data_IF_611226738422
#
_entry.id   IF_611226738422
#
_cell.length_a   1.000
_cell.length_b   1.000
_cell.length_c   1.000
_cell.angle_alpha   90.00
_cell.angle_beta   90.00
_cell.angle_gamma   90.00
#
_symmetry.space_group_name_H-M   'P 1'
#
loop_
_entity.id
_entity.type
_entity.pdbx_description
1 polymer ?
#
# COMPACT_ATOMS: atom_id res chain seq x y z
N UNK A 1 31.09 -85.96 -57.40
CA UNK A 1 31.49 -86.55 -56.23
C UNK A 1 32.03 -85.25 -55.83
N UNK A 2 31.55 -85.07 -54.56
CA UNK A 2 32.19 -84.09 -53.56
C UNK A 2 31.91 -82.35 -53.82
N UNK A 3 31.60 -82.15 -52.57
CA UNK A 3 31.05 -80.99 -52.14
C UNK A 3 32.13 -80.02 -51.68
N UNK A 4 32.13 -78.56 -50.85
CA UNK A 4 31.16 -77.51 -50.92
C UNK A 4 31.49 -76.10 -51.07
N UNK A 5 30.55 -75.64 -50.49
CA UNK A 5 30.23 -74.21 -49.58
C UNK A 5 30.84 -72.75 -50.18
N UNK A 6 29.49 -71.95 -50.26
CA UNK A 6 29.37 -70.94 -49.54
C UNK A 6 28.20 -69.62 -49.35
N UNK A 7 27.47 -69.02 -48.11
CA UNK A 7 26.63 -68.25 -48.06
C UNK A 7 26.76 -67.19 -49.13
N UNK A 8 25.65 -66.50 -49.14
CA UNK A 8 25.19 -64.98 -49.18
C UNK A 8 23.83 -64.72 -48.62
N UNK A 9 24.16 -63.66 -48.36
CA UNK A 9 22.83 -62.95 -47.08
C UNK A 9 22.71 -61.40 -47.50
N UNK A 10 21.26 -61.10 -47.54
CA UNK A 10 20.39 -60.43 -48.22
C UNK A 10 20.89 -59.00 -47.07
N UNK A 11 21.66 -58.17 -47.83
CA UNK A 11 21.72 -56.44 -46.69
C UNK A 11 20.66 -55.27 -47.15
N UNK A 12 19.06 -55.45 -46.41
CA UNK A 12 18.53 -54.36 -46.58
C UNK A 12 18.89 -52.94 -46.06
N UNK A 13 19.34 -51.80 -46.90
CA UNK A 13 19.81 -50.17 -46.23
C UNK A 13 18.77 -49.80 -45.37
N UNK A 14 18.50 -49.39 -44.52
CA UNK A 14 17.70 -48.05 -43.93
C UNK A 14 18.46 -46.97 -43.40
N UNK A 15 17.57 -45.89 -44.65
CA UNK A 15 18.31 -44.21 -44.63
C UNK A 15 17.60 -43.62 -43.47
N UNK A 16 17.68 -43.82 -42.36
CA UNK A 16 16.85 -42.51 -41.43
C UNK A 16 17.72 -40.92 -41.82
N UNK A 17 16.58 -40.14 -42.42
CA UNK A 17 16.47 -39.04 -42.40
C UNK A 17 16.07 -38.61 -40.58
N UNK A 18 17.16 -38.10 -40.06
CA UNK A 18 16.83 -36.63 -39.34
C UNK A 18 16.94 -35.53 -39.51
N UNK A 19 15.63 -34.59 -39.38
CA UNK A 19 15.22 -34.05 -39.25
C UNK A 19 15.31 -32.67 -37.94
N UNK A 20 16.41 -31.99 -38.09
CA UNK A 20 16.43 -31.09 -37.07
C UNK A 20 15.29 -30.26 -37.35
N UNK A 21 14.54 -30.47 -36.18
CA UNK A 21 13.60 -29.30 -35.48
C UNK A 21 13.93 -28.23 -35.03
N UNK A 22 15.05 -27.32 -35.33
CA UNK A 22 15.41 -25.95 -34.80
C UNK A 22 14.12 -25.47 -34.38
N UNK A 23 14.29 -25.32 -33.01
CA UNK A 23 13.07 -24.30 -32.17
C UNK A 23 13.33 -23.09 -31.79
N UNK A 24 12.93 -21.74 -32.32
CA UNK A 24 13.26 -20.72 -32.66
C UNK A 24 13.75 -20.28 -30.85
N UNK A 25 15.10 -20.10 -30.23
CA UNK A 25 15.85 -19.37 -29.42
C UNK A 25 14.43 -18.17 -29.21
N UNK A 26 13.10 -18.36 -28.32
CA UNK A 26 12.33 -16.91 -27.62
C UNK A 26 13.63 -16.12 -27.24
N UNK A 27 14.42 -15.21 -27.97
CA UNK A 27 15.20 -13.90 -27.67
C UNK A 27 14.53 -13.06 -26.37
N UNK A 28 15.01 -13.65 -25.37
CA UNK A 28 14.18 -12.56 -24.01
C UNK A 28 14.89 -11.29 -24.40
N UNK A 29 13.68 -10.64 -24.92
CA UNK A 29 13.89 -8.87 -25.19
C UNK A 29 14.56 -8.44 -24.08
N UNK A 30 15.95 -7.98 -24.08
CA UNK A 30 16.69 -7.00 -22.80
C UNK A 30 15.72 -5.82 -22.79
N UNK A 31 15.74 -6.00 -21.74
CA UNK A 31 14.53 -4.55 -20.97
C UNK A 31 14.81 -3.25 -21.38
N UNK A 32 14.91 -2.19 -22.15
CA UNK A 32 15.58 -1.54 -22.70
C UNK A 32 15.58 -0.21 -21.16
N UNK A 33 14.61 -0.50 -19.87
CA UNK A 33 14.63 0.11 -19.30
C UNK A 33 16.14 0.14 -18.41
N UNK A 34 16.79 0.89 -18.13
CA UNK A 34 18.02 0.75 -17.40
C UNK A 34 18.07 1.35 -15.86
N UNK A 35 16.65 2.08 -15.51
CA UNK A 35 17.03 2.98 -14.68
C UNK A 35 16.77 1.79 -13.14
N UNK A 36 17.32 2.67 -11.95
CA UNK A 36 18.22 2.09 -10.87
C UNK A 36 17.99 2.44 -9.75
N UNK A 37 17.07 2.37 -8.45
CA UNK A 37 17.18 2.87 -7.54
C UNK A 37 18.48 3.74 -6.41
N UNK A 38 18.82 4.60 -6.05
CA UNK A 38 20.01 5.30 -5.91
C UNK A 38 20.29 4.86 -4.19
N UNK A 39 19.35 4.13 -3.71
CA UNK A 39 19.95 3.35 -2.58
C UNK A 39 19.60 1.71 -2.59
N UNK A 40 19.64 1.24 -1.52
CA UNK A 40 19.76 -0.47 -1.43
C UNK A 40 17.98 -0.68 -1.75
N UNK A 41 18.39 -2.11 -2.88
CA UNK A 41 17.25 -2.03 -3.97
C UNK A 41 16.35 -2.61 -3.26
N UNK A 42 14.77 -2.59 -3.22
CA UNK A 42 13.52 -2.75 -2.29
C UNK A 42 13.54 -4.42 -2.72
N UNK A 43 12.44 -4.79 -1.85
CA UNK A 43 12.46 -6.13 -1.58
C UNK A 43 10.88 -6.40 -2.21
N UNK A 44 10.73 -7.49 -3.66
CA UNK A 44 9.28 -7.63 -3.70
C UNK A 44 9.07 -8.80 -2.41
N UNK A 45 7.59 -9.13 -2.61
CA UNK A 45 7.14 -9.86 -1.90
C UNK A 45 7.01 -10.54 -2.26
N UNK A 46 6.64 -12.40 -1.93
CA UNK A 46 6.38 -13.58 -2.17
C UNK A 46 5.01 -13.25 -3.53
N UNK A 47 5.86 -13.84 -4.82
CA UNK A 47 4.93 -13.68 -5.90
C UNK A 47 5.05 -12.42 -6.90
N UNK A 48 5.53 -11.24 -6.28
CA UNK A 48 5.61 -10.37 -6.78
C UNK A 48 7.14 -9.34 -7.78
N UNK A 49 7.37 -9.03 -8.75
CA UNK A 49 7.83 -8.31 -9.40
C UNK A 49 8.07 -6.92 -9.12
N UNK A 50 9.22 -6.03 -9.41
CA UNK A 50 8.92 -4.31 -9.92
C UNK A 50 10.44 -4.12 -10.30
N UNK A 51 10.13 -2.59 -11.00
CA UNK A 51 11.55 -1.84 -11.35
C UNK A 51 10.60 -0.69 -11.37
N UNK A 52 11.65 0.32 -11.56
CA UNK A 52 11.45 1.94 -11.57
C UNK A 52 11.67 2.24 -13.07
N UNK A 53 10.32 3.23 -13.32
CA UNK A 53 9.71 3.21 -14.69
C UNK A 53 10.57 5.04 -14.72
N UNK A 54 10.26 5.67 -13.94
CA UNK A 54 10.99 7.34 -13.92
C UNK A 54 11.24 7.80 -12.81
N UNK A 55 12.33 8.68 -12.81
CA UNK A 55 12.57 9.48 -11.89
C UNK A 55 12.73 11.26 -12.19
N UNK A 56 12.81 11.84 -11.16
CA UNK A 56 13.68 13.57 -11.61
C UNK A 56 12.13 14.08 -11.35
N UNK A 57 11.24 13.83 -10.15
CA UNK A 57 9.97 14.34 -10.26
C UNK A 57 10.31 15.31 -8.79
N UNK A 58 9.95 16.59 -8.72
CA UNK A 58 9.74 17.41 -7.31
C UNK A 58 9.45 16.80 -6.06
N UNK A 59 8.03 16.28 -6.49
CA UNK A 59 7.10 15.83 -5.39
C UNK A 59 6.15 15.02 -5.34
N UNK A 60 5.79 13.82 -6.21
CA UNK A 60 5.29 13.16 -7.12
C UNK A 60 4.19 12.32 -5.85
N UNK A 61 2.80 12.84 -6.04
CA UNK A 61 1.84 12.65 -5.30
C UNK A 61 0.65 11.54 -5.71
N UNK A 62 -0.79 11.87 -6.48
CA UNK A 62 -1.57 11.42 -6.67
C UNK A 62 -0.84 10.89 -8.30
N UNK A 63 -1.58 9.70 -8.55
CA UNK A 63 -1.29 9.05 -10.39
C UNK A 63 -2.52 8.55 -10.84
N UNK A 64 -2.72 8.58 -12.30
CA UNK A 64 -4.07 8.08 -12.80
C UNK A 64 -3.78 7.32 -13.73
N UNK A 65 -4.33 6.63 -14.39
CA UNK A 65 -4.20 6.24 -16.07
C UNK A 65 -5.48 7.12 -16.88
N UNK A 66 -4.81 7.80 -17.90
CA UNK A 66 -6.09 8.11 -18.66
C UNK A 66 -6.58 7.17 -19.58
N UNK A 67 -7.55 7.63 -20.48
CA UNK A 67 -8.53 6.76 -21.46
C UNK A 67 -7.38 5.94 -22.64
N UNK A 68 -6.30 6.49 -22.77
CA UNK A 68 -4.82 6.42 -23.81
C UNK A 68 -4.05 5.42 -23.05
N UNK A 69 -4.14 5.55 -22.11
CA UNK A 69 -3.12 4.51 -21.16
C UNK A 69 -1.95 5.43 -20.65
N UNK A 70 -2.00 6.65 -20.68
CA UNK A 70 -0.79 7.27 -20.29
C UNK A 70 -1.03 7.86 -18.84
N UNK A 71 0.38 7.93 -18.29
CA UNK A 71 0.06 7.79 -16.96
C UNK A 71 0.02 9.23 -16.57
N UNK A 72 -0.68 9.73 -15.52
CA UNK A 72 -1.17 11.48 -15.16
C UNK A 72 -0.56 11.40 -13.79
N UNK A 73 0.88 12.27 -13.49
CA UNK A 73 1.12 12.48 -12.24
C UNK A 73 1.36 13.50 -11.64
N UNK A 74 0.34 13.65 -10.31
CA UNK A 74 0.41 15.10 -9.72
C UNK A 74 1.95 15.47 -9.03
N UNK A 75 2.44 16.17 -9.78
CA UNK A 75 4.06 16.47 -9.01
C UNK A 75 3.52 18.28 -8.25
N UNK A 76 3.84 17.76 -6.78
CA UNK A 76 3.67 19.06 -6.14
C UNK A 76 3.78 20.04 -6.53
N UNK A 77 3.79 21.19 -6.74
CA UNK A 77 3.91 22.54 -7.45
C UNK A 77 4.45 22.98 -8.66
N UNK A 78 4.30 22.03 -9.20
CA UNK A 78 4.79 21.61 -10.55
C UNK A 78 3.70 21.32 -11.93
N UNK A 79 2.55 20.96 -11.00
CA UNK A 79 1.28 20.60 -11.83
C UNK A 79 1.14 19.14 -12.04
N UNK A 80 0.00 19.12 -12.96
CA UNK A 80 0.27 17.29 -13.86
C UNK A 80 0.85 17.26 -14.59
N UNK A 81 1.48 16.20 -14.39
CA UNK A 81 2.62 15.79 -16.08
C UNK A 81 1.30 14.11 -16.37
N UNK A 82 1.69 14.35 -17.61
CA UNK A 82 1.21 13.66 -18.47
C UNK A 82 1.92 12.46 -18.95
N UNK A 83 2.61 11.07 -18.60
CA UNK A 83 3.38 10.38 -19.26
C UNK A 83 3.11 9.30 -20.18
N UNK A 84 3.87 9.43 -21.31
CA UNK A 84 3.56 8.18 -22.35
C UNK A 84 4.15 7.63 -21.85
N UNK A 85 3.97 6.23 -22.10
CA UNK A 85 4.73 4.83 -21.26
C UNK A 85 5.09 4.15 -22.49
N UNK A 86 6.13 3.49 -22.86
CA UNK A 86 6.75 2.30 -23.83
C UNK A 86 6.69 1.13 -23.35
N UNK A 87 6.16 0.04 -23.36
CA UNK A 87 6.11 -1.17 -23.31
C UNK A 87 6.17 -2.37 -23.77
N UNK A 88 7.56 -2.82 -22.94
CA UNK A 88 8.31 -3.97 -23.64
C UNK A 88 7.87 -5.53 -23.07
N UNK A 89 6.50 -5.28 -22.13
CA UNK A 89 6.21 -6.58 -21.34
C UNK A 89 6.70 -6.86 -20.00
N UNK A 90 5.45 -7.06 -19.14
CA UNK A 90 5.92 -7.49 -17.86
C UNK A 90 6.15 -6.18 -17.01
N UNK A 91 7.25 -6.18 -15.81
CA UNK A 91 7.21 -5.02 -15.47
C UNK A 91 8.62 -4.06 -16.27
N UNK A 92 8.82 -4.13 -17.64
CA UNK A 92 9.28 -3.02 -19.04
C UNK A 92 8.60 -2.50 -19.74
N UNK A 93 8.80 -1.61 -18.79
CA UNK A 93 7.75 0.00 -19.06
C UNK A 93 8.86 1.14 -19.13
N UNK A 94 8.72 2.26 -19.77
CA UNK A 94 9.60 3.17 -19.57
C UNK A 94 8.69 4.65 -20.38
N UNK A 95 9.02 5.92 -20.09
CA UNK A 95 8.47 7.06 -20.37
C UNK A 95 8.97 7.14 -21.50
N UNK A 96 8.44 7.77 -22.65
CA UNK A 96 8.89 8.46 -23.73
C UNK A 96 8.32 9.24 -24.12
N UNK A 97 7.39 9.74 -23.45
CA UNK A 97 7.22 11.51 -23.98
C UNK A 97 6.51 11.82 -22.43
N UNK A 98 6.59 13.04 -21.94
CA UNK A 98 5.61 13.88 -21.11
C UNK A 98 5.32 15.52 -20.97
N UNK A 99 4.04 15.50 -20.94
CA UNK A 99 3.45 16.92 -21.17
C UNK A 99 1.81 16.84 -20.15
N UNK A 100 1.01 18.06 -20.06
CA UNK A 100 0.06 18.50 -19.06
C UNK A 100 -1.21 18.76 -19.76
N UNK A 101 -1.77 17.78 -19.44
CA UNK A 101 -3.45 17.11 -20.09
C UNK A 101 -4.33 15.91 -18.93
N UNK A 102 -5.27 16.61 -18.47
CA UNK A 102 -6.48 15.09 -17.85
C UNK A 102 -7.79 15.10 -18.44
N UNK A 103 -8.14 13.68 -18.02
CA UNK A 103 -9.30 13.25 -18.15
C UNK A 103 -9.70 12.04 -17.26
N UNK A 104 -10.09 11.33 -16.61
CA UNK A 104 -10.81 10.55 -15.55
C UNK A 104 -12.07 9.59 -15.97
N UNK A 105 -11.84 8.05 -16.56
CA UNK A 105 -12.91 7.23 -16.04
C UNK A 105 -13.59 6.51 -14.77
N UNK A 106 -14.84 6.66 -14.31
CA UNK A 106 -15.46 6.35 -13.12
C UNK A 106 -16.37 6.07 -12.59
N UNK A 107 -17.33 5.00 -11.56
CA UNK A 107 -18.21 4.54 -11.51
C UNK A 107 -19.13 4.83 -10.78
N UNK A 108 -19.14 6.38 -10.40
CA UNK A 108 -20.19 6.94 -9.81
C UNK A 108 -19.64 8.50 -10.43
N UNK A 109 -19.63 9.22 -11.46
CA UNK A 109 -19.20 9.80 -12.51
C UNK A 109 -19.54 11.26 -11.81
N UNK A 110 -19.18 12.10 -11.51
CA UNK A 110 -19.54 13.34 -11.25
C UNK A 110 -19.69 13.57 -9.65
N UNK A 111 -19.20 12.58 -8.67
CA UNK A 111 -19.11 13.03 -7.47
C UNK A 111 -17.29 12.79 -6.98
N UNK A 112 -17.62 14.43 -6.50
CA UNK A 112 -16.02 14.08 -5.80
C UNK A 112 -15.44 14.45 -4.68
N UNK A 113 -14.91 13.29 -4.00
CA UNK A 113 -14.20 13.13 -2.47
C UNK A 113 -13.45 14.18 -2.02
N UNK A 114 -13.54 14.45 -1.15
CA UNK A 114 -12.31 15.54 -0.62
C UNK A 114 -12.32 15.23 0.70
N UNK A 115 -11.06 14.43 1.19
CA UNK A 115 -10.83 14.72 2.28
C UNK A 115 -10.09 15.70 2.91
N UNK A 116 -10.28 16.47 4.16
CA UNK A 116 -9.45 17.51 4.79
C UNK A 116 -9.04 17.17 5.96
N UNK A 117 -7.61 17.04 6.48
CA UNK A 117 -7.06 16.86 7.84
C UNK A 117 -6.98 17.64 8.42
N UNK A 118 -6.83 17.50 9.54
CA UNK A 118 -6.73 18.82 11.07
C UNK A 118 -5.37 19.97 10.81
N UNK A 119 -5.71 20.90 11.27
CA UNK A 119 -5.02 21.77 11.29
C UNK A 119 -3.46 21.82 12.44
N UNK A 120 -3.47 21.02 13.20
CA UNK A 120 -2.54 20.51 14.10
C UNK A 120 -2.90 18.89 14.42
N UNK A 121 -1.62 18.89 15.35
CA UNK A 121 -1.61 17.17 15.71
C UNK A 121 -2.85 17.18 16.38
N UNK A 122 -3.04 18.10 17.47
CA UNK A 122 -4.69 17.94 18.59
C UNK A 122 -5.31 19.17 18.73
N UNK A 123 -6.27 19.13 16.96
CA UNK A 123 -6.98 19.88 17.25
C UNK A 123 -8.44 20.16 17.55
N UNK A 124 -8.37 21.08 18.55
CA UNK A 124 -9.75 21.07 19.11
C UNK A 124 -11.31 21.79 18.13
N UNK A 125 -10.46 22.21 17.24
CA UNK A 125 -11.78 23.09 16.57
C UNK A 125 -12.30 21.59 15.59
N UNK A 126 -11.56 20.21 15.20
CA UNK A 126 -12.52 19.55 14.87
C UNK A 126 -13.28 18.58 16.14
N UNK A 127 -13.25 18.89 16.97
CA UNK A 127 -14.73 18.61 18.23
C UNK A 127 -15.94 19.72 17.18
N UNK A 128 -16.18 20.14 16.50
CA UNK A 128 -17.28 20.82 16.01
C UNK A 128 -17.35 19.96 14.60
N UNK A 129 -18.35 19.54 14.00
CA UNK A 129 -19.09 19.66 12.60
C UNK A 129 -18.40 21.04 11.78
N UNK A 130 -18.91 21.95 12.08
CA UNK A 130 -19.14 23.12 11.24
C UNK A 130 -17.67 23.17 11.36
N UNK A 131 -16.70 22.92 11.84
CA UNK A 131 -15.26 23.63 11.54
C UNK A 131 -14.74 23.13 9.99
N UNK A 132 -15.50 21.79 9.40
CA UNK A 132 -14.86 21.10 8.97
C UNK A 132 -13.71 20.44 8.44
N UNK A 133 -13.08 20.96 9.98
CA UNK A 133 -11.51 20.04 10.13
C UNK A 133 -11.56 18.39 10.26
N UNK A 134 -10.81 17.77 9.93
CA UNK A 134 -10.87 16.17 9.93
C UNK A 134 -11.88 15.71 9.43
N UNK A 135 -12.57 15.59 8.12
CA UNK A 135 -13.37 15.66 7.34
C UNK A 135 -13.08 15.06 6.42
N UNK A 136 -14.34 13.63 6.08
CA UNK A 136 -14.39 13.16 4.91
C UNK A 136 -15.50 13.28 4.09
N UNK A 137 -15.61 14.44 2.92
CA UNK A 137 -17.06 15.02 2.16
C UNK A 137 -17.22 14.57 0.82
N UNK A 138 -18.43 14.34 0.88
CA UNK A 138 -18.84 13.87 -1.01
C UNK A 138 -19.74 15.16 -1.36
N UNK A 139 -18.76 15.78 -2.74
CA UNK A 139 -19.79 17.34 -3.42
C UNK A 139 -19.72 16.46 -4.75
N UNK A 140 -20.98 16.40 -4.86
CA UNK A 140 -21.35 16.36 -6.57
C UNK A 140 -21.15 17.43 -7.41
N UNK A 141 -20.46 17.52 -8.53
CA UNK A 141 -19.57 18.32 -8.92
C UNK A 141 -19.94 18.22 -10.23
N UNK A 142 -21.16 17.01 -10.81
CA UNK A 142 -22.05 16.68 -12.18
C UNK A 142 -22.86 17.58 -12.67
N UNK A 143 -23.24 18.33 -11.73
CA UNK A 143 -24.46 18.82 -11.15
C UNK A 143 -23.99 20.93 -12.17
N UNK A 144 -22.46 20.47 -11.66
CA UNK A 144 -21.79 22.23 -11.89
C UNK A 144 -22.04 22.62 -13.13
N UNK A 145 -22.01 23.66 -13.60
CA UNK A 145 -21.66 24.54 -14.69
C UNK A 145 -20.87 25.66 -14.75
N UNK A 146 -20.47 26.37 -15.79
CA UNK A 146 -19.63 27.51 -15.94
C UNK A 146 -20.30 29.22 -15.20
N UNK A 147 -21.21 28.72 -14.36
CA UNK A 147 -21.77 29.85 -13.92
C UNK A 147 -21.94 29.14 -12.24
N UNK A 148 -21.17 28.13 -12.29
CA UNK A 148 -21.16 27.46 -10.48
C UNK A 148 -19.93 28.10 -10.03
N UNK A 149 -20.34 29.07 -8.49
CA UNK A 149 -18.88 29.61 -7.87
C UNK A 149 -18.36 28.31 -7.12
N UNK A 150 -17.39 28.73 -6.14
CA UNK A 150 -16.87 27.94 -5.50
C UNK A 150 -17.54 27.02 -4.38
N UNK A 151 -17.49 25.47 -4.34
CA UNK A 151 -18.15 24.97 -3.23
C UNK A 151 -17.13 25.25 -1.70
N UNK A 152 -17.95 25.48 -1.03
CA UNK A 152 -17.25 25.65 0.24
C UNK A 152 -17.92 24.12 0.82
N UNK A 153 -16.33 24.15 1.36
CA UNK A 153 -16.24 22.37 2.04
C UNK A 153 -16.95 22.54 3.29
N UNK A 154 -17.06 23.35 4.02
CA UNK A 154 -17.75 23.02 5.47
C UNK A 154 -19.46 22.94 5.37
N UNK A 155 -20.16 23.24 3.84
CA UNK A 155 -21.48 23.37 4.40
C UNK A 155 -22.13 22.93 2.86
N UNK A 156 -21.51 22.52 2.06
CA UNK A 156 -21.76 21.69 0.78
C UNK A 156 -21.77 20.39 -0.05
N UNK A 157 -20.78 19.96 0.83
CA UNK A 157 -20.31 18.79 0.54
C UNK A 157 -20.79 17.68 1.63
N UNK A 158 -21.63 16.63 1.18
CA UNK A 158 -22.23 15.60 1.84
C UNK A 158 -21.21 14.87 2.62
N UNK A 159 -21.62 14.98 4.13
CA UNK A 159 -20.41 14.25 5.44
C UNK A 159 -20.31 12.85 5.18
N UNK A 160 -19.41 12.20 5.04
CA UNK A 160 -19.28 10.76 4.53
C UNK A 160 -18.74 10.08 5.83
N UNK A 161 -17.86 11.05 6.71
CA UNK A 161 -17.64 10.88 8.42
C UNK A 161 -16.70 12.04 9.40
N UNK A 162 -16.55 12.35 9.63
CA UNK A 162 -15.68 13.19 10.71
C UNK A 162 -15.03 13.02 11.62
N UNK A 163 -14.14 13.85 12.63
CA UNK A 163 -13.46 12.92 13.81
C UNK A 163 -11.79 12.21 13.25
N UNK A 164 -11.83 12.45 11.99
CA UNK A 164 -10.54 11.51 10.87
C UNK A 164 -9.36 12.78 10.94
N UNK A 165 -8.24 12.29 11.71
CA UNK A 165 -7.18 13.43 11.83
C UNK A 165 -6.82 13.78 10.66
N UNK A 166 -6.18 12.59 9.60
CA UNK A 166 -5.68 13.40 8.60
C UNK A 166 -5.58 11.84 7.36
N UNK A 167 -7.14 11.63 7.26
CA UNK A 167 -7.09 10.12 6.48
C UNK A 167 -6.98 10.51 5.06
N UNK A 168 -5.62 10.92 4.34
CA UNK A 168 -5.23 10.99 3.34
C UNK A 168 -5.78 10.14 1.87
N UNK A 169 -5.53 8.47 2.19
CA UNK A 169 -5.69 7.91 1.35
C UNK A 169 -7.15 7.51 0.92
N UNK A 170 -7.77 7.44 0.34
CA UNK A 170 -9.65 7.16 0.02
C UNK A 170 -9.27 5.96 -0.96
N UNK A 171 -10.64 5.28 -0.95
CA UNK A 171 -11.04 4.60 -2.14
C UNK A 171 -12.50 3.97 -2.32
N UNK A 172 -12.78 3.93 -3.58
CA UNK A 172 -14.32 3.11 -3.03
C UNK A 172 -14.02 1.63 -3.83
N UNK A 173 -14.24 0.67 -3.19
CA UNK A 173 -14.34 -0.65 -3.39
C UNK A 173 -15.34 -1.41 -4.35
N UNK A 174 -14.84 -1.50 -5.29
CA UNK A 174 -15.55 -1.88 -6.38
C UNK A 174 -16.33 -2.65 -6.69
N UNK A 175 -16.75 -3.69 -6.02
CA UNK A 175 -18.15 -4.72 -6.36
C UNK A 175 -19.10 -4.33 -5.28
N UNK A 176 -19.19 -3.53 -4.48
CA UNK A 176 -20.08 -2.76 -3.47
C UNK A 176 -20.00 -1.22 -3.33
N UNK A 177 -19.43 -1.25 -3.54
CA UNK A 177 -19.29 0.33 -3.97
C UNK A 177 -18.94 1.20 -2.62
N UNK A 178 -18.50 0.49 -1.58
CA UNK A 178 -18.40 0.70 -0.10
C UNK A 178 -16.85 1.85 0.11
N UNK A 179 -17.32 3.19 0.65
CA UNK A 179 -15.95 4.03 0.29
C UNK A 179 -15.01 3.74 1.79
N UNK A 180 -13.75 3.40 1.56
CA UNK A 180 -12.56 3.30 2.52
C UNK A 180 -11.97 4.66 2.52
N UNK A 181 -11.20 4.72 3.94
CA UNK A 181 -9.89 5.77 3.80
C UNK A 181 -8.94 5.04 4.90
N UNK A 182 -7.73 5.73 4.87
CA UNK A 182 -6.48 5.22 5.78
C UNK A 182 -6.30 6.53 6.62
N UNK A 183 -6.22 6.24 7.84
CA UNK A 183 -5.78 7.53 8.27
C UNK A 183 -4.43 7.80 9.29
N UNK A 184 -3.71 8.84 9.51
CA UNK A 184 -2.25 9.28 9.52
C UNK A 184 -2.79 9.62 10.90
N UNK A 185 -2.81 8.56 12.21
CA UNK A 185 -3.43 8.88 13.63
C UNK A 185 -2.17 10.27 14.58
N UNK A 186 -2.82 10.15 15.77
CA UNK A 186 -2.08 11.29 16.01
C UNK A 186 -0.38 10.97 16.94
N UNK A 187 0.39 12.30 16.98
CA UNK A 187 1.79 12.48 16.87
C UNK A 187 2.10 12.03 18.55
N UNK A 188 3.05 11.64 19.20
CA UNK A 188 3.58 12.27 20.93
C UNK A 188 2.54 11.99 21.66
N UNK A 189 2.06 10.73 21.78
CA UNK A 189 0.80 10.78 22.51
C UNK A 189 1.10 10.62 24.03
N UNK A 190 0.28 10.91 24.97
CA UNK A 190 0.77 10.52 26.18
C UNK A 190 -0.60 10.28 27.12
N UNK A 191 -0.77 8.84 27.74
CA UNK A 191 -1.89 8.77 28.52
C UNK A 191 -1.84 9.00 30.18
N UNK A 192 -2.59 9.53 30.47
CA UNK A 192 -2.09 9.86 32.03
C UNK A 192 -0.68 9.99 32.78
N UNK A 193 -0.10 11.22 31.20
CA UNK A 193 1.33 11.83 31.26
C UNK A 193 2.14 10.79 30.73
N UNK A 194 1.55 9.10 30.96
CA UNK A 194 2.40 8.77 30.43
C UNK A 194 3.11 8.03 28.89
N UNK A 195 4.08 8.35 28.22
CA UNK A 195 4.35 7.79 26.93
C UNK A 195 4.11 6.51 26.47
N UNK A 196 2.75 6.63 25.18
CA UNK A 196 2.60 5.90 24.88
C UNK A 196 2.99 5.57 23.37
N UNK A 197 3.59 6.71 22.88
CA UNK A 197 3.72 7.24 20.92
C UNK A 197 4.50 5.87 20.73
N UNK A 198 5.47 5.69 20.82
CA UNK A 198 6.44 4.13 20.82
C UNK A 198 5.52 3.46 19.65
N UNK A 199 4.41 3.10 20.26
CA UNK A 199 3.54 1.66 19.72
C UNK A 199 1.94 2.19 19.78
N UNK A 200 1.81 3.36 19.64
CA UNK A 200 0.48 3.42 20.22
C UNK A 200 0.15 5.74 19.44
N UNK A 201 -0.52 5.66 18.65
CA UNK A 201 -2.30 5.23 18.55
C UNK A 201 -1.74 4.19 17.51
N UNK A 202 -3.11 3.38 16.70
CA UNK A 202 -2.91 2.74 15.74
C UNK A 202 -2.72 3.74 14.33
N UNK A 203 -2.50 3.55 13.44
CA UNK A 203 -2.94 4.16 12.12
C UNK A 203 -4.34 3.01 12.08
N UNK A 204 -5.04 3.73 10.89
CA UNK A 204 -6.87 3.20 10.80
C UNK A 204 -6.70 2.87 9.44
N UNK A 205 -7.60 1.72 9.30
CA UNK A 205 -8.29 1.84 8.14
C UNK A 205 -10.31 1.60 8.75
N UNK A 206 -10.72 2.53 7.93
CA UNK A 206 -12.02 3.33 8.24
C UNK A 206 -13.15 3.01 6.46
N UNK A 207 -14.18 2.43 7.36
CA UNK A 207 -15.38 2.25 6.33
C UNK A 207 -16.57 3.41 6.94
N UNK A 208 -17.11 4.28 5.35
CA UNK A 208 -17.95 5.53 5.43
C UNK A 208 -19.38 4.95 4.60
N UNK A 209 -19.14 3.57 5.04
CA UNK A 209 -20.76 3.71 4.05
C UNK A 209 -20.89 3.51 2.39
N UNK A 210 -21.73 3.66 1.51
CA UNK A 210 -22.16 3.61 0.18
C UNK A 210 -22.44 4.89 -0.38
N UNK A 211 -21.62 5.37 -1.43
CA UNK A 211 -22.26 7.13 -2.04
C UNK A 211 -24.04 6.70 -2.28
N UNK A 212 -23.76 5.47 -2.76
CA UNK A 212 -25.72 5.59 -3.31
C UNK A 212 -26.58 4.92 -1.97
N UNK A 213 -26.06 4.81 -0.78
CA UNK A 213 -27.35 5.10 0.53
C UNK A 213 -26.48 5.76 1.59
N UNK A 214 -27.25 7.15 1.46
CA UNK A 214 -26.59 8.26 2.14
C UNK A 214 -27.57 8.12 3.29
N UNK A 215 -28.24 6.72 4.38
CA UNK A 215 -28.76 7.03 5.23
C UNK A 215 -28.12 5.95 6.29
N UNK A 216 -27.19 4.73 5.77
CA UNK A 216 -26.75 4.15 6.56
C UNK A 216 -25.24 3.81 6.32
N UNK A 217 -24.29 4.17 7.43
CA UNK A 217 -22.96 3.99 7.44
C UNK A 217 -22.78 4.90 7.07
N UNK A 218 -22.93 6.11 7.22
CA UNK A 218 -21.99 7.44 7.00
C UNK A 218 -22.41 8.83 7.87
N UNK A 219 -21.52 9.74 7.56
CA UNK A 219 -21.55 10.64 8.95
C UNK A 219 -20.95 10.70 10.14
N UNK A 220 -20.56 9.41 10.48
CA UNK A 220 -20.29 9.02 12.00
C UNK A 220 -18.96 9.47 12.33
N UNK A 221 -18.75 9.78 13.79
CA UNK A 221 -17.54 10.31 14.20
C UNK A 221 -16.44 9.30 14.52
N UNK A 222 -15.67 9.18 14.34
CA UNK A 222 -14.24 8.36 14.45
C UNK A 222 -13.48 8.60 15.67
N UNK A 223 -13.75 9.50 15.98
CA UNK A 223 -13.13 9.84 17.18
C UNK A 223 -12.07 11.02 17.58
N UNK A 224 -11.16 11.04 16.87
CA UNK A 224 -10.33 12.50 16.80
C UNK A 224 -11.32 13.73 17.05
N UNK A 225 -10.67 14.75 18.06
CA UNK A 225 -9.47 14.91 18.74
C UNK A 225 -9.77 13.54 20.11
N UNK A 226 -10.86 13.20 20.39
CA UNK A 226 -10.87 12.45 21.62
C UNK A 226 -10.80 11.22 21.90
N UNK A 227 -10.75 11.01 20.98
CA UNK A 227 -10.51 9.26 21.14
C UNK A 227 -9.62 8.52 20.14
N UNK A 228 -8.69 7.67 20.43
CA UNK A 228 -7.78 7.24 19.78
C UNK A 228 -7.76 5.78 19.60
N UNK A 229 -7.23 5.41 18.42
CA UNK A 229 -6.72 3.60 18.63
C UNK A 229 -5.40 2.78 19.05
N UNK A 230 -5.86 1.97 20.29
CA UNK A 230 -5.01 0.79 20.63
C UNK A 230 -4.34 -0.08 19.69
N UNK A 231 -3.29 0.30 19.21
CA UNK A 231 -2.03 -0.91 18.54
C UNK A 231 -1.68 -1.51 19.42
N UNK A 232 -0.56 -1.44 20.34
CA UNK A 232 0.03 -2.16 21.20
C UNK A 232 -0.74 -2.05 22.93
N UNK A 233 -0.59 -3.62 23.27
CA UNK A 233 -1.18 -3.18 24.67
C UNK A 233 -0.42 -3.60 25.50
N UNK A 234 0.96 -3.86 25.09
CA UNK A 234 2.44 -3.87 26.42
C UNK A 234 2.84 -2.77 26.70
N UNK A 235 2.41 -2.90 27.89
CA UNK A 235 3.09 -0.90 29.20
C UNK A 235 1.76 -0.04 28.88
N UNK A 236 0.59 -0.45 28.34
CA UNK A 236 -0.75 0.50 28.47
C UNK A 236 -0.99 0.94 29.47
N UNK A 237 -0.86 2.23 30.03
CA UNK A 237 -1.55 2.33 31.21
C UNK A 237 -3.08 2.16 31.33
N UNK A 238 -3.30 1.84 32.39
CA UNK A 238 -5.03 1.53 32.78
C UNK A 238 -6.35 0.94 31.41
N UNK A 239 -4.89 -0.44 30.84
CA UNK A 239 -5.37 -0.91 29.52
C UNK A 239 -6.66 -1.67 30.02
N UNK A 240 -7.21 -2.19 31.08
CA UNK A 240 -7.95 -2.94 31.23
C UNK A 240 -8.33 -4.41 30.37
N UNK A 241 -9.67 -4.24 29.67
CA UNK A 241 -9.68 -5.58 28.58
C UNK A 241 -10.04 -4.56 27.37
N UNK A 242 -8.69 -3.43 26.89
CA UNK A 242 -8.77 -3.08 25.49
C UNK A 242 -7.79 -4.01 24.84
N UNK A 243 -8.31 -4.37 23.87
CA UNK A 243 -7.07 -4.91 22.76
C UNK A 243 -6.70 -3.75 21.20
N UNK A 244 -6.01 -4.05 20.79
CA UNK A 244 -6.34 -3.95 19.33
C UNK A 244 -7.30 -3.52 18.91
N UNK A 245 -7.39 -2.13 18.53
CA UNK A 245 -8.55 -1.66 17.59
C UNK A 245 -9.61 -1.23 18.44
N UNK A 246 -9.56 -1.23 19.88
CA UNK A 246 -10.27 -0.42 20.80
C UNK A 246 -9.73 0.76 20.79
N UNK A 247 -11.08 1.76 20.99
CA UNK A 247 -10.40 3.26 20.74
C UNK A 247 -10.57 3.50 22.67
N UNK A 248 -9.76 4.63 22.96
CA UNK A 248 -9.26 5.41 24.25
C UNK A 248 -9.31 6.34 23.86
N UNK A 249 -9.37 7.11 25.57
CA UNK A 249 -9.00 8.79 25.26
C UNK A 249 -7.61 8.86 26.37
N UNK A 250 -6.77 9.94 26.12
CA UNK A 250 -5.73 10.26 26.73
C UNK A 250 -6.23 10.29 28.11
N UNK A 251 -7.35 11.23 28.78
CA UNK A 251 -7.30 11.46 29.59
C UNK A 251 -8.65 11.58 30.25
N UNK A 252 -9.03 10.41 31.00
CA UNK A 252 -10.39 9.52 31.06
C UNK A 252 -11.09 10.61 32.40
N UNK A 253 -12.58 10.89 31.93
CA UNK A 253 -13.25 11.80 32.86
C UNK A 253 -14.65 11.37 33.31
N UNK A 254 -15.06 11.48 34.16
CA UNK A 254 -17.09 11.28 33.97
C UNK A 254 -17.43 10.76 32.63
N UNK A 255 -17.12 12.00 31.99
CA UNK A 255 -17.67 12.06 30.78
C UNK A 255 -17.44 11.79 29.22
N UNK A 256 -15.71 11.31 29.46
CA UNK A 256 -15.39 10.89 28.31
C UNK A 256 -14.19 10.42 29.09
N UNK A 257 -14.38 9.20 28.61
CA UNK A 257 -13.86 7.74 29.36
C UNK A 257 -13.69 6.64 27.72
N UNK A 258 -12.29 5.58 28.31
CA UNK A 258 -12.89 4.34 27.05
C UNK A 258 -13.94 4.12 26.89
N UNK A 259 -14.97 3.85 27.92
CA UNK A 259 -15.92 3.15 27.50
C UNK A 259 -17.02 4.06 26.40
N UNK A 260 -17.04 5.35 26.54
CA UNK A 260 -17.24 6.42 25.65
C UNK A 260 -16.96 5.91 24.49
N UNK A 261 -15.85 6.16 24.39
CA UNK A 261 -14.73 5.93 23.17
C UNK A 261 -14.99 5.13 22.34
N UNK A 262 -15.44 3.65 23.14
CA UNK A 262 -16.06 2.54 22.51
C UNK A 262 -17.61 2.46 22.24
N UNK A 263 -18.80 3.03 23.02
CA UNK A 263 -19.28 3.28 22.82
C UNK A 263 -20.45 4.39 22.17
N UNK A 264 -19.83 6.01 21.90
CA UNK A 264 -20.43 6.62 20.78
C UNK A 264 -19.87 7.24 19.63
N UNK A 265 -18.36 6.16 19.69
CA UNK A 265 -17.85 6.81 18.27
C UNK A 265 -17.48 5.27 17.39
N UNK A 266 -17.04 5.57 15.91
CA UNK A 266 -17.02 4.48 15.00
C UNK A 266 -15.46 4.05 15.45
N UNK A 267 -15.49 2.76 15.87
CA UNK A 267 -13.87 2.01 15.66
C UNK A 267 -13.63 1.77 14.32
N UNK A 268 -12.48 1.99 14.06
CA UNK A 268 -11.78 1.25 12.69
C UNK A 268 -11.86 -0.22 12.48
N UNK A 269 -11.65 -0.30 11.46
CA UNK A 269 -12.50 -2.13 10.97
C UNK A 269 -11.30 -2.28 10.98
N UNK A 270 -9.83 -1.90 10.79
CA UNK A 270 -8.18 -2.72 11.09
C UNK A 270 -7.84 -1.43 11.52
N UNK A 271 -6.94 -2.33 12.31
CA UNK A 271 -5.91 -0.83 12.98
C UNK A 271 -4.20 -1.58 12.27
N UNK A 272 -3.27 -0.54 11.84
CA UNK A 272 -1.74 -1.06 11.68
C UNK A 272 -0.68 -0.23 12.68
N UNK A 273 0.17 -0.70 12.69
CA UNK A 273 1.55 -0.08 13.29
C UNK A 273 1.50 1.51 13.56
N UNK A 274 1.62 2.19 14.95
CA UNK A 274 1.77 3.21 15.06
C UNK A 274 2.95 3.87 13.83
N UNK A 275 2.74 4.95 13.57
CA UNK A 275 3.58 5.93 12.61
C UNK A 275 3.98 5.53 11.25
N UNK A 276 3.20 4.10 10.60
CA UNK A 276 3.40 3.92 9.72
C UNK A 276 3.14 4.86 8.07
N UNK A 277 2.13 6.13 8.42
CA UNK A 277 1.50 6.90 7.61
C UNK A 277 1.27 6.23 6.58
N UNK A 278 0.09 5.88 6.36
CA UNK A 278 -0.59 5.61 5.36
C UNK A 278 -1.16 6.47 4.44
N UNK A 279 -1.26 6.64 3.22
CA UNK A 279 -0.87 7.78 2.50
C UNK A 279 -2.12 7.25 1.39
N UNK A 280 -2.46 6.05 0.71
CA UNK A 280 -3.33 5.95 -0.55
C UNK A 280 -3.71 4.85 -0.71
N UNK A 281 -5.18 3.99 -1.00
CA UNK A 281 -5.07 2.95 -0.89
C UNK A 281 -6.11 2.74 -2.12
N UNK A 282 -6.00 1.62 -3.02
CA UNK A 282 -6.25 1.00 -4.40
C UNK A 282 -6.76 -0.26 -4.46
N UNK A 283 -8.07 -0.36 -4.69
CA UNK A 283 -8.36 -2.23 -4.59
C UNK A 283 -8.34 -2.61 -6.29
N UNK A 284 -7.99 -3.60 -6.08
CA UNK A 284 -8.37 -4.64 -7.59
C UNK A 284 -9.33 -4.07 -8.16
N UNK A 285 -9.40 -4.58 -9.52
CA UNK A 285 -10.61 -4.21 -10.25
C UNK A 285 -11.63 -5.18 -9.86
N UNK A 286 -11.83 -6.38 -9.41
CA UNK A 286 -12.46 -7.38 -8.60
C UNK A 286 -12.93 -7.60 -6.93
N UNK A 287 -12.18 -6.14 -6.37
CA UNK A 287 -12.23 -6.25 -5.17
C UNK A 287 -11.87 -7.13 -3.90
N UNK A 288 -11.35 -8.06 -4.88
CA UNK A 288 -10.46 -9.12 -3.70
C UNK A 288 -9.62 -8.73 -2.61
N UNK A 289 -8.57 -7.52 -3.05
CA UNK A 289 -7.55 -6.85 -2.57
C UNK A 289 -7.36 -5.42 -2.35
N UNK A 290 -6.96 -4.96 -1.52
CA UNK A 290 -6.36 -3.60 -1.16
C UNK A 290 -5.10 -3.37 -1.33
N UNK A 291 -4.34 -2.33 -1.95
CA UNK A 291 -3.14 -2.09 -1.21
C UNK A 291 -2.84 -0.42 -0.58
N UNK A 292 -2.11 -0.42 0.14
CA UNK A 292 -1.97 0.71 0.76
C UNK A 292 -0.32 0.99 0.64
N UNK A 293 -0.29 2.11 0.71
CA UNK A 293 1.33 3.25 0.89
C UNK A 293 1.44 2.95 2.09
N UNK A 294 2.29 2.31 2.71
CA UNK A 294 3.11 3.28 3.80
C UNK A 294 4.15 4.15 3.61
N UNK A 295 3.75 5.57 4.17
CA UNK A 295 5.11 6.28 3.64
C UNK A 295 6.25 6.13 4.31
N UNK A 296 6.09 5.50 5.97
CA UNK A 296 7.23 5.81 7.26
C UNK A 296 6.95 6.80 8.01
N UNK A 297 7.73 6.32 9.04
CA UNK A 297 7.37 6.73 10.10
C UNK A 297 8.58 8.08 10.78
N UNK A 298 8.17 9.31 11.23
CA UNK A 298 9.43 10.19 11.70
C UNK A 298 9.54 10.31 13.13
N UNK A 299 8.12 10.47 13.83
CA UNK A 299 7.74 10.36 15.35
C UNK A 299 7.77 8.73 16.02
N UNK A 300 8.89 8.31 15.96
CA UNK A 300 9.49 6.89 16.58
C UNK A 300 11.03 6.43 16.27
N UNK A 301 11.68 6.18 17.14
CA UNK A 301 12.50 5.95 17.39
C UNK A 301 13.24 4.69 16.85
N UNK A 302 12.71 3.61 16.56
CA UNK A 302 12.87 2.70 15.26
C UNK A 302 12.24 2.89 14.11
N UNK A 303 12.23 2.91 12.89
CA UNK A 303 11.75 3.49 11.92
C UNK A 303 10.82 2.33 11.28
N UNK A 304 9.68 2.63 11.42
CA UNK A 304 8.48 1.47 10.75
C UNK A 304 7.56 2.16 9.32
N UNK A 305 7.43 1.27 8.33
CA UNK A 305 6.39 1.64 7.11
C UNK A 305 7.30 1.20 6.09
N UNK A 306 7.79 2.33 5.26
CA UNK A 306 8.17 2.39 4.04
C UNK A 306 8.45 1.32 3.60
N UNK A 307 7.01 1.49 2.88
CA UNK A 307 6.33 -0.11 2.18
C UNK A 307 5.13 -0.16 1.84
N UNK A 308 4.69 -1.03 0.47
CA UNK A 308 3.68 -0.82 0.23
C UNK A 308 3.22 -2.45 0.73
N UNK A 309 1.97 -2.45 0.88
CA UNK A 309 1.50 -3.68 1.49
C UNK A 309 -0.15 -3.73 0.80
N UNK A 310 -0.63 -5.23 0.98
CA UNK A 310 -1.97 -5.29 0.59
C UNK A 310 -3.03 -5.82 1.78
N UNK A 311 -4.16 -5.72 2.00
CA UNK A 311 -5.21 -6.51 2.42
C UNK A 311 -5.72 -7.21 1.49
N UNK A 312 -6.83 -8.09 2.30
CA UNK A 312 -7.67 -9.34 1.67
C UNK A 312 -9.08 -8.94 1.67
N UNK A 313 -9.42 -8.99 0.86
CA UNK A 313 -11.28 -8.29 1.14
C UNK A 313 -12.21 -9.91 0.84
N UNK A 314 -13.19 -9.74 1.00
CA UNK A 314 -14.21 -10.75 0.42
C UNK A 314 -15.23 -9.71 1.13
N UNK A 315 -16.29 -10.24 0.10
CA UNK A 315 -17.99 -9.53 -0.09
C UNK A 315 -17.57 -8.29 0.36
N UNK A 316 -16.52 -7.35 -0.22
CA UNK A 316 -16.98 -5.63 0.22
C UNK A 316 -15.87 -5.05 1.59
N UNK A 317 -15.43 -6.86 2.68
CA UNK A 317 -15.32 -6.27 3.68
C UNK A 317 -13.94 -6.98 3.81
N UNK A 318 -12.94 -6.41 4.99
CA UNK A 318 -11.35 -7.13 5.17
C UNK A 318 -11.70 -8.55 5.88
N UNK A 319 -11.06 -9.71 5.04
CA UNK A 319 -11.26 -11.06 6.04
C UNK A 319 -10.53 -11.28 7.49
N UNK A 320 -9.79 -10.17 7.52
CA UNK A 320 -8.96 -9.99 9.32
C UNK A 320 -9.92 -9.68 9.93
N UNK A 321 -9.92 -9.88 11.39
CA UNK A 321 -10.80 -9.51 12.53
C UNK A 321 -10.14 -8.15 13.08
N UNK A 322 -11.01 -6.91 13.44
CA UNK A 322 -10.95 -5.83 13.77
C UNK A 322 -9.26 -5.65 14.80
N UNK A 323 -9.34 -7.17 15.62
CA UNK A 323 -8.20 -6.99 16.67
C UNK A 323 -6.47 -7.76 15.83
N UNK A 324 -6.78 -8.35 14.90
CA UNK A 324 -5.54 -8.41 14.08
C UNK A 324 -4.38 -7.52 13.76
N UNK A 325 -3.07 -8.02 14.66
CA UNK A 325 -1.79 -7.45 14.39
C UNK A 325 -1.37 -7.63 13.23
N UNK A 326 -1.63 -8.22 12.76
CA UNK A 326 -1.21 -8.66 10.95
C UNK A 326 -2.12 -8.60 9.90
N UNK A 327 -2.86 -7.43 9.89
CA UNK A 327 -3.74 -7.24 8.82
C UNK A 327 -3.49 -7.22 7.70
N UNK A 328 -1.70 -7.22 7.21
CA UNK A 328 -1.38 -6.64 5.99
C UNK A 328 -0.38 -7.29 5.51
N UNK A 329 -0.56 -8.32 4.12
CA UNK A 329 0.91 -8.38 3.74
C UNK A 329 1.65 -7.65 2.72
N UNK A 330 3.41 -7.72 2.98
CA UNK A 330 4.23 -6.48 2.81
C UNK A 330 4.22 -7.36 0.85
N UNK A 331 4.66 -6.45 0.28
CA UNK A 331 4.37 -6.62 -1.01
C UNK A 331 5.26 -5.66 -1.82
N UNK A 332 6.10 -4.97 -1.50
CA UNK A 332 7.73 -4.06 -1.96
C UNK A 332 8.00 -3.07 -0.26
N UNK A 333 8.86 -3.39 -0.45
CA UNK A 333 9.56 -3.24 1.31
C UNK A 333 10.76 -2.15 1.78
N UNK A 334 10.86 -1.32 2.00
CA UNK A 334 12.80 -1.40 2.15
C UNK A 334 13.45 -2.23 2.89
N UNK A 335 14.44 -2.86 2.21
CA UNK A 335 14.91 -3.72 3.32
C UNK A 335 15.42 -3.38 4.53
N UNK A 336 16.33 -2.44 4.89
CA UNK A 336 16.73 -2.05 6.01
C UNK A 336 15.98 -0.68 6.17
N UNK A 337 15.07 -0.45 7.59
CA UNK A 337 14.20 0.75 7.77
C UNK A 337 15.26 1.47 9.04
N UNK A 338 16.40 0.93 8.94
CA UNK A 338 17.30 2.35 9.99
C UNK A 338 17.89 3.12 9.41
N UNK A 339 18.23 2.81 8.14
CA UNK A 339 18.40 4.69 7.40
C UNK A 339 17.43 4.97 6.82
N UNK A 340 16.15 5.00 7.36
CA UNK A 340 15.06 5.76 6.78
C UNK A 340 15.02 6.80 7.06
N UNK A 341 14.36 8.30 7.01
CA UNK A 341 14.09 8.53 5.81
C UNK A 341 15.18 8.56 4.99
N UNK A 342 16.23 8.81 4.92
CA UNK A 342 17.26 9.37 4.19
C UNK A 342 17.48 8.56 3.12
N UNK A 343 17.75 7.47 3.17
CA UNK A 343 18.20 5.96 2.24
C UNK A 343 16.98 4.94 1.91
N UNK A 344 15.67 5.69 1.54
CA UNK A 344 14.70 4.69 1.63
C UNK A 344 13.46 4.82 0.63
N UNK A 345 12.94 4.55 -0.03
CA UNK A 345 11.88 5.44 -1.08
C UNK A 345 10.50 5.42 0.42
N UNK A 346 9.79 6.35 -0.26
CA UNK A 346 8.50 6.88 1.03
C UNK A 346 7.61 6.54 0.12
N UNK A 347 6.59 5.37 0.15
CA UNK A 347 5.03 5.17 -1.03
C UNK A 347 4.13 6.01 -0.90
N UNK A 348 3.64 6.82 -1.98
CA UNK A 348 2.51 8.09 -1.63
C UNK A 348 1.37 7.36 -2.28
N UNK A 349 1.55 7.37 -3.60
CA UNK A 349 0.16 7.31 -4.64
C UNK A 349 0.33 6.36 -5.65
N UNK A 350 -0.65 5.10 -5.82
CA UNK A 350 -0.99 4.36 -6.49
C UNK A 350 -2.35 4.49 -7.46
N UNK A 351 -1.91 3.82 -8.70
CA UNK A 351 -2.98 3.51 -9.78
C UNK A 351 -2.54 2.08 -10.45
N UNK A 352 -3.55 1.49 -10.77
CA UNK A 352 -3.79 0.97 -11.49
C UNK A 352 -3.69 0.91 -13.21
N UNK A 353 -2.74 0.34 -14.12
CA UNK A 353 -3.12 0.23 -15.48
C UNK A 353 -3.76 -0.77 -16.03
N UNK A 354 -4.38 -0.52 -17.69
CA UNK A 354 -5.47 -1.53 -18.40
C UNK A 354 -4.76 -3.25 -18.38
N UNK A 355 -3.20 -3.27 -17.61
CA UNK A 355 -2.57 -4.76 -17.59
C UNK A 355 -2.74 -5.41 -16.53
N UNK A 356 -3.58 -4.58 -15.32
CA UNK A 356 -3.19 -5.19 -13.81
C UNK A 356 -1.86 -5.32 -13.27
N UNK A 357 -1.17 -3.99 -13.99
CA UNK A 357 0.75 -3.65 -13.02
C UNK A 357 -0.08 -2.51 -12.15
N UNK A 358 0.38 -2.59 -11.00
CA UNK A 358 0.22 -1.50 -9.86
C UNK A 358 1.25 -0.73 -10.18
N UNK A 359 1.32 0.58 -10.04
CA UNK A 359 2.02 1.96 -9.90
C UNK A 359 1.98 2.52 -9.11
N UNK A 360 3.33 3.25 -8.73
CA UNK A 360 3.24 3.60 -6.80
C UNK A 360 4.72 4.34 -7.57
N UNK A 361 4.18 5.98 -6.49
CA UNK A 361 5.51 6.98 -6.67
C UNK A 361 6.05 7.27 -5.16
N UNK A 362 7.20 7.10 -5.14
CA UNK A 362 7.95 7.66 -3.98
C UNK A 362 8.54 9.44 -3.99
N UNK A 363 7.88 10.25 -2.93
CA UNK A 363 7.78 11.97 -3.01
C UNK A 363 9.32 12.20 -2.80
N UNK A 364 10.01 11.08 -1.56
CA UNK A 364 11.24 12.11 -1.41
C UNK A 364 12.06 11.67 -2.34
N UNK A 365 12.53 10.36 -3.04
CA UNK A 365 13.24 10.12 -3.91
C UNK A 365 12.76 10.46 -5.20
N UNK A 366 11.57 10.98 -5.73
CA UNK A 366 11.06 11.60 -6.64
C UNK A 366 11.34 10.68 -7.92
N UNK A 367 10.52 9.08 -7.61
CA UNK A 367 10.66 7.70 -8.37
C UNK A 367 9.32 7.86 -8.59
N UNK A 368 8.83 6.77 -9.29
CA UNK A 368 7.68 5.89 -9.79
C UNK A 368 8.21 4.64 -10.19
N UNK A 369 7.42 3.35 -9.46
CA UNK A 369 7.76 2.17 -9.22
C UNK A 369 6.63 1.14 -10.24
N UNK A 370 6.93 0.31 -11.12
CA UNK A 370 5.59 -0.57 -11.46
C UNK A 370 6.14 -2.16 -10.59
N UNK A 371 4.89 -2.68 -10.29
CA UNK A 371 4.68 -3.90 -9.92
C UNK A 371 3.62 -4.76 -10.90
N UNK A 372 4.19 -6.14 -10.58
CA UNK A 372 3.16 -7.13 -10.97
C UNK A 372 3.24 -8.36 -10.66
N UNK A 373 2.01 -9.19 -10.56
CA UNK A 373 2.22 -10.59 -10.09
C UNK A 373 3.15 -11.12 -10.80
N UNK A 374 4.21 -11.95 -10.43
CA UNK A 374 5.01 -13.09 -11.52
C UNK A 374 3.69 -14.59 -11.66
N UNK A 375 3.45 -14.21 -13.00
CA UNK A 375 2.60 -15.93 -13.07
C UNK A 375 3.35 -16.49 -12.38
N UNK A 376 3.06 -17.43 -11.31
CA UNK A 376 3.29 -18.64 -10.94
C UNK A 376 2.65 -19.89 -11.89
N UNK A 377 3.16 -19.85 -12.92
CA UNK A 377 2.92 -20.92 -13.90
C UNK A 377 3.32 -22.20 -13.30
N UNK A 378 2.69 -22.82 -12.29
CA UNK A 378 3.18 -23.97 -11.74
C UNK A 378 2.84 -25.20 -13.10
N UNK A 379 3.50 -25.40 -13.83
CA UNK A 379 3.56 -26.65 -14.60
C UNK A 379 3.73 -27.68 -13.66
N UNK A 380 2.93 -28.34 -13.63
CA UNK A 380 3.16 -29.31 -12.69
C UNK A 380 3.74 -30.24 -13.75
N UNK A 381 5.03 -30.26 -13.84
CA UNK A 381 5.91 -31.45 -14.11
C UNK A 381 6.14 -32.18 -12.85
N UNK A 382 5.16 -33.36 -12.82
CA UNK A 382 5.26 -34.08 -11.76
C UNK A 382 7.02 -34.78 -11.45
N UNK A 383 6.81 -35.21 -10.11
CA UNK A 383 8.58 -35.50 -10.03
C UNK A 383 8.44 -36.61 -10.29
N UNK A 384 9.32 -36.93 -11.58
CA UNK A 384 9.73 -38.29 -11.64
C UNK A 384 9.98 -39.54 -10.01
N UNK A 385 9.58 -40.10 -9.58
CA UNK A 385 10.00 -41.04 -8.59
C UNK A 385 11.22 -41.49 -8.55
N UNK A 386 11.51 -41.17 -6.80
CA UNK A 386 13.42 -41.34 -6.68
C UNK A 386 13.92 -42.77 -7.08
N UNK A 387 14.60 -43.32 -7.27
CA UNK A 387 15.45 -44.67 -7.59
C UNK A 387 16.62 -44.57 -6.46
N UNK A 388 16.36 -45.53 -5.31
CA UNK A 388 17.17 -45.93 -4.47
C UNK A 388 18.57 -45.64 -4.69
N UNK A 389 19.72 -45.28 -3.86
CA UNK A 389 21.01 -45.63 -4.16
C UNK A 389 21.50 -45.29 -2.15
N UNK A 390 22.05 -46.48 -2.15
CA UNK A 390 22.26 -46.98 -1.01
C UNK A 390 23.89 -46.27 0.00
N UNK A 391 23.91 -45.85 1.14
CA UNK A 391 24.81 -45.16 2.17
C UNK A 391 25.90 -46.07 2.38
N UNK A 392 27.31 -45.76 2.33
CA UNK A 392 27.40 -46.04 4.24
C UNK A 392 28.21 -45.22 4.49
N UNK A 393 28.19 -44.61 5.99
CA UNK A 393 28.44 -44.34 7.39
C UNK A 393 29.08 -42.99 7.25
N UNK A 394 28.54 -42.54 8.60
CA UNK A 394 29.29 -42.27 10.01
C UNK A 394 30.60 -40.69 9.81
N UNK A 395 30.04 -39.88 10.48
CA UNK A 395 30.90 -39.98 12.18
C UNK A 395 30.02 -38.08 12.84
N UNK A 396 30.02 -38.44 13.81
CA UNK A 396 29.64 -37.60 14.50
C UNK A 396 30.70 -36.71 14.96
N UNK A 397 30.67 -35.20 15.67
CA UNK A 397 31.20 -34.63 16.47
C UNK A 397 30.58 -32.96 16.85
N UNK A 398 30.15 -33.36 18.28
CA UNK A 398 29.45 -32.28 19.17
C UNK A 398 30.58 -31.49 19.12
N UNK A 399 30.46 -30.06 20.06
CA UNK A 399 30.33 -28.99 20.89
C UNK A 399 30.52 -27.97 20.37
N UNK A 400 29.84 -26.72 21.59
CA UNK A 400 29.31 -25.32 21.12
C UNK A 400 29.98 -24.31 21.68
N UNK A 401 29.81 -22.84 21.43
CA UNK A 401 29.77 -22.12 22.64
C UNK A 401 29.71 -19.90 22.10
N UNK A 402 28.98 -20.21 23.09
CA UNK A 402 28.38 -18.53 22.88
C UNK A 402 29.80 -17.16 22.90
N UNK A 403 29.24 -16.41 22.25
CA UNK A 403 29.43 -14.92 23.32
C UNK A 403 28.85 -13.70 22.19
N UNK A 404 28.56 -13.02 23.38
CA UNK A 404 27.42 -11.29 22.83
C UNK A 404 28.94 -10.11 22.54
N UNK A 405 28.84 -9.39 21.46
CA UNK A 405 29.43 -8.07 21.90
C UNK A 405 28.11 -7.00 21.83
N UNK A 406 27.87 -6.27 22.36
CA UNK A 406 27.10 -5.04 22.46
C UNK A 406 27.95 -3.75 22.35
N UNK A 407 27.39 -3.06 21.57
CA UNK A 407 28.33 -1.22 20.98
C UNK A 407 27.53 -0.69 20.83
N UNK A 408 27.44 0.65 22.07
CA UNK A 408 26.28 1.83 21.68
C UNK A 408 27.39 3.12 21.15
N UNK A 409 26.58 3.77 20.42
CA UNK A 409 26.38 5.53 21.00
C UNK A 409 25.49 6.37 20.27
N UNK A 410 25.00 7.01 20.67
CA UNK A 410 24.40 8.51 20.08
C UNK A 410 23.97 8.90 19.16
N UNK A 411 22.68 8.98 18.98
CA UNK A 411 21.57 9.75 18.09
C UNK A 411 21.47 10.81 18.59
N UNK A 412 21.69 12.12 17.36
CA UNK A 412 21.49 13.51 17.49
C UNK A 412 20.48 13.81 16.69
N UNK A 413 19.27 13.97 17.61
CA UNK A 413 18.10 14.40 16.56
C UNK A 413 17.87 15.58 16.03
N UNK A 414 17.93 16.28 15.20
CA UNK A 414 17.32 18.00 14.73
C UNK A 414 15.95 17.59 14.10
N UNK A 415 15.00 18.22 15.21
CA UNK A 415 13.54 18.39 15.00
C UNK A 415 13.22 18.76 13.84
N UNK A 416 12.50 18.49 13.23
CA UNK A 416 11.71 19.45 11.31
C UNK A 416 10.30 19.13 12.27
N UNK A 417 9.96 20.21 12.58
CA UNK A 417 8.38 20.23 12.69
C UNK A 417 8.16 20.72 11.58
N UNK A 418 7.35 19.52 10.51
CA UNK A 418 6.84 19.89 9.21
C UNK A 418 5.14 19.86 9.55
N UNK A 419 4.66 20.25 10.45
CA UNK A 419 3.31 21.15 10.18
C UNK A 419 2.73 21.62 9.08
N UNK A 420 2.44 20.72 8.08
CA UNK A 420 1.11 21.55 7.03
C UNK A 420 0.26 20.06 6.49
N UNK A 421 -1.35 20.43 6.62
CA UNK A 421 -1.80 19.04 6.02
C UNK A 421 -1.87 18.99 4.88
N UNK A 422 -1.78 17.42 4.58
CA UNK A 422 -1.46 16.89 3.34
C UNK A 422 -3.49 17.04 2.90
N UNK A 423 -4.15 17.32 1.74
CA UNK A 423 -5.42 17.02 1.54
C UNK A 423 -5.23 16.02 0.42
N UNK A 424 -6.25 14.95 1.53
CA UNK A 424 -6.45 14.00 0.11
C UNK A 424 -7.41 13.90 -1.04
N UNK A 425 -7.50 14.30 -1.99
CA UNK A 425 -8.22 14.48 -3.17
C UNK A 425 -8.11 13.71 -4.18
N UNK A 426 -9.59 13.15 -4.31
CA UNK A 426 -9.90 11.86 -5.21
C UNK A 426 -11.03 11.93 -5.87
N UNK A 427 -11.26 12.74 -7.44
CA UNK A 427 -11.94 13.25 -8.19
C UNK A 427 -12.26 11.53 -9.03
N UNK A 428 -13.90 11.54 -8.71
CA UNK A 428 -15.11 10.48 -9.25
C UNK A 428 -15.49 11.20 -10.66
#
# INVERSE_FOLDING_TARGET
>A
MYVPTTNNMILLLYLHILAATQLPAALAEECRNTLKATYTSPIAGGGWTYRLIANGFTRPRSILFDNEGALLVVDANSGVKHLKLTDDGGTCVSVAEKRTIIDSPEKSPGILLVSRGSASNIDEAAISQSSGHSQLRAFDIGSLDDNSGPLSFPTQGRMLGWGLRNSVGVAEEPVTGGIWTVENSADQLRRNNIDIHTDNPAEELNFHGHLSDSNNGQGGNYGYPSCFTVWSTEGFPDIGNMTTGDQFTLTPSRTLNDTTCNSAYVPPRLSFQAHTAPLDIKFTPDGSEAFVTFHGSWNRDLAVGYKLSSITFSNGEPTESADSRTPITDILSNADTSSCPDNCFRPVGLAWDSQQRLFMTSDSTGEIYVLQRTDVSVSTSSPAAPVPTSSPDAAATLVPSRLASSCSLAISVLVFMGGAGVAGLIVF
#
